data_IF_154181871665
#
_entry.id   IF_154181871665
#
_cell.length_a   1.000
_cell.length_b   1.000
_cell.length_c   1.000
_cell.angle_alpha   90.00
_cell.angle_beta   90.00
_cell.angle_gamma   90.00
#
_symmetry.space_group_name_H-M   'P 1'
#
loop_
_entity.id
_entity.type
_entity.pdbx_description
1 polymer ?
#
# COMPACT_ATOMS: atom_id res chain seq x y z
N UNK A 1 7.47 19.36 45.21
CA UNK A 1 9.10 18.29 44.41
C UNK A 1 8.53 16.85 45.01
N UNK A 2 7.85 16.49 46.11
CA UNK A 2 7.50 15.22 46.00
C UNK A 2 5.94 14.33 45.13
N UNK A 3 5.54 15.22 44.50
CA UNK A 3 4.33 15.01 43.29
C UNK A 3 5.00 14.54 42.43
N UNK A 4 5.91 15.63 41.62
CA UNK A 4 6.20 15.30 40.47
C UNK A 4 7.33 13.97 40.33
N UNK A 5 7.74 13.62 41.36
CA UNK A 5 8.33 12.42 41.42
C UNK A 5 7.49 10.61 41.34
N UNK A 6 6.54 11.47 41.99
CA UNK A 6 5.74 10.45 42.32
C UNK A 6 4.82 9.76 40.51
N UNK A 7 4.58 11.21 40.00
CA UNK A 7 4.09 10.70 38.57
C UNK A 7 4.84 10.69 37.44
N UNK A 8 6.10 11.03 37.92
CA UNK A 8 7.62 10.58 36.92
C UNK A 8 8.00 8.72 37.44
N UNK A 9 7.41 8.43 38.84
CA UNK A 9 7.73 6.75 39.04
C UNK A 9 5.79 5.52 38.66
N UNK A 10 5.26 6.93 38.71
CA UNK A 10 3.56 5.76 37.72
C UNK A 10 3.77 6.20 36.68
N UNK A 11 4.50 6.90 35.84
CA UNK A 11 4.66 6.94 34.05
C UNK A 11 5.65 5.75 34.10
N UNK A 12 6.77 5.58 34.44
CA UNK A 12 7.66 4.76 34.31
C UNK A 12 7.98 3.95 34.68
N UNK A 13 6.79 3.68 35.67
CA UNK A 13 5.78 1.89 35.95
C UNK A 13 4.99 1.52 34.91
N UNK A 14 3.88 2.42 34.61
CA UNK A 14 2.78 1.91 33.50
C UNK A 14 3.56 1.74 32.21
N UNK A 15 4.93 2.60 31.97
CA UNK A 15 5.42 2.16 30.72
C UNK A 15 6.34 0.96 30.62
N UNK A 16 6.92 0.60 31.87
CA UNK A 16 7.31 -0.73 32.33
C UNK A 16 6.56 -1.42 32.46
N UNK A 17 5.19 -1.63 32.78
CA UNK A 17 4.29 -2.53 33.00
C UNK A 17 3.73 -2.91 31.55
N UNK A 18 3.75 -1.78 30.84
CA UNK A 18 3.11 -1.82 29.15
C UNK A 18 4.30 -2.23 28.39
N UNK A 19 5.71 -2.70 28.87
CA UNK A 19 6.63 -2.92 27.93
C UNK A 19 7.03 -4.24 28.40
N UNK A 20 6.34 -4.83 30.04
CA UNK A 20 6.42 -6.30 29.92
C UNK A 20 5.08 -6.70 29.39
N UNK A 21 3.91 -6.50 29.14
CA UNK A 21 2.86 -6.96 28.63
C UNK A 21 2.91 -6.89 27.36
N UNK A 22 3.83 -6.16 26.66
CA UNK A 22 4.38 -6.57 25.23
C UNK A 22 5.41 -7.25 25.08
N UNK A 23 6.34 -7.59 26.22
CA UNK A 23 6.98 -8.35 26.28
C UNK A 23 6.73 -9.96 26.24
N UNK A 24 5.59 -10.16 27.12
CA UNK A 24 4.54 -11.02 27.30
C UNK A 24 4.12 -11.72 25.98
N UNK A 25 3.17 -10.47 25.37
CA UNK A 25 2.87 -10.33 23.35
C UNK A 25 3.78 -10.78 23.02
N UNK A 26 5.30 -10.19 23.16
CA UNK A 26 6.76 -10.24 22.01
C UNK A 26 7.08 -11.60 21.52
N UNK A 27 6.67 -12.77 21.94
CA UNK A 27 7.01 -13.79 21.64
C UNK A 27 6.27 -13.29 19.98
N UNK A 28 7.16 -12.73 18.96
CA UNK A 28 6.55 -11.85 17.78
C UNK A 28 6.78 -13.12 17.16
N UNK A 29 7.58 -14.42 17.07
CA UNK A 29 7.30 -15.53 16.17
C UNK A 29 6.19 -16.05 16.76
N UNK A 30 5.30 -16.17 18.14
CA UNK A 30 4.25 -17.08 18.19
C UNK A 30 3.37 -15.84 17.72
N UNK A 31 3.21 -14.57 17.40
CA UNK A 31 1.96 -13.91 17.14
C UNK A 31 1.99 -13.48 15.69
N UNK A 32 3.06 -13.32 15.25
CA UNK A 32 3.15 -13.72 13.65
C UNK A 32 2.80 -15.17 13.14
N UNK A 33 3.04 -16.60 14.20
CA UNK A 33 2.32 -17.69 13.70
C UNK A 33 1.28 -17.65 14.16
N UNK A 34 0.64 -17.13 14.98
CA UNK A 34 -0.46 -17.36 15.64
C UNK A 34 -1.29 -17.16 14.15
N UNK A 35 -1.06 -15.40 13.73
CA UNK A 35 -1.97 -14.79 12.92
C UNK A 35 -1.54 -15.67 11.57
N UNK A 36 -1.14 -16.09 10.87
CA UNK A 36 -0.50 -17.38 9.90
C UNK A 36 -1.04 -18.24 9.98
N UNK A 37 -1.82 -18.82 11.56
CA UNK A 37 -2.53 -20.18 11.43
C UNK A 37 -3.56 -20.40 11.71
N UNK A 38 -4.07 -18.98 12.41
CA UNK A 38 -5.43 -18.66 11.91
C UNK A 38 -5.77 -18.02 10.51
N UNK A 39 -4.99 -18.04 9.45
CA UNK A 39 -4.86 -17.89 7.91
C UNK A 39 -5.19 -19.65 7.41
N UNK A 40 -4.57 -20.30 7.68
CA UNK A 40 -4.41 -21.86 7.26
C UNK A 40 -5.58 -22.26 7.26
N UNK A 41 -6.60 -22.16 8.77
CA UNK A 41 -7.95 -22.43 9.19
C UNK A 41 -8.46 -21.87 8.54
N UNK A 42 -9.06 -20.81 8.22
CA UNK A 42 -10.13 -19.99 6.91
C UNK A 42 -10.04 -20.47 5.70
N UNK A 43 -9.12 -21.27 5.25
CA UNK A 43 -8.70 -21.72 4.17
C UNK A 43 -9.04 -23.02 3.30
N UNK A 44 -8.76 -23.93 4.92
CA UNK A 44 -9.25 -25.17 4.75
C UNK A 44 -10.82 -25.76 4.88
N UNK A 45 -11.62 -24.58 5.22
CA UNK A 45 -12.95 -24.65 5.11
C UNK A 45 -13.80 -24.07 4.00
N UNK A 46 -14.03 -24.48 2.89
CA UNK A 46 -15.06 -24.14 1.93
C UNK A 46 -15.44 -25.22 1.68
N UNK A 47 -16.48 -25.82 1.62
CA UNK A 47 -17.54 -26.71 1.31
C UNK A 47 -17.85 -26.44 -0.73
N UNK A 48 -16.90 -27.82 -1.30
CA UNK A 48 -16.89 -27.87 -2.74
C UNK A 48 -18.78 -28.30 -2.79
N UNK A 49 -18.74 -28.07 -4.22
CA UNK A 49 -20.59 -28.56 -4.84
C UNK A 49 -21.13 -27.35 -5.39
N UNK A 50 -22.46 -27.22 -6.19
CA UNK A 50 -22.07 -27.79 -7.47
C UNK A 50 -23.29 -26.88 -8.25
N UNK A 51 -22.81 -26.74 -9.50
CA UNK A 51 -23.51 -26.38 -10.84
C UNK A 51 -25.27 -26.30 -10.21
N UNK A 52 -26.12 -25.79 -11.14
CA UNK A 52 -27.41 -25.17 -12.14
C UNK A 52 -27.83 -24.23 -12.15
N UNK A 53 -27.65 -23.74 -13.54
CA UNK A 53 -28.71 -22.27 -14.06
C UNK A 53 -29.87 -23.02 -14.60
N UNK A 54 -30.73 -22.38 -15.09
CA UNK A 54 -31.59 -21.73 -14.61
C UNK A 54 -33.31 -21.74 -15.00
N UNK A 55 -34.37 -21.12 -15.05
CA UNK A 55 -34.93 -20.11 -16.43
C UNK A 55 -35.43 -19.22 -16.34
N UNK A 56 -35.76 -18.35 -17.62
CA UNK A 56 -36.17 -16.76 -17.69
C UNK A 56 -37.71 -16.71 -17.43
N UNK A 57 -38.02 -15.61 -17.22
CA UNK A 57 -39.32 -14.47 -18.00
C UNK A 57 -39.21 -13.08 -17.45
N UNK A 58 -39.26 -12.29 -18.30
CA UNK A 58 -39.49 -10.95 -18.71
C UNK A 58 -41.23 -10.22 -17.30
N UNK A 59 -40.95 -9.28 -17.20
CA UNK A 59 -41.54 -8.12 -17.07
C UNK A 59 -41.26 -6.77 -16.93
N UNK A 60 -41.69 -5.90 -18.52
CA UNK A 60 -41.52 -4.58 -18.68
C UNK A 60 -42.18 -3.86 -17.58
N UNK A 61 -41.24 -2.85 -17.14
CA UNK A 61 -42.25 -1.72 -17.19
C UNK A 61 -41.28 -0.19 -17.15
N UNK A 62 -41.86 0.94 -17.96
CA UNK A 62 -40.80 2.26 -18.56
C UNK A 62 -41.32 3.21 -17.63
N UNK A 63 -40.38 3.90 -17.41
CA UNK A 63 -40.20 5.83 -17.74
C UNK A 63 -39.31 5.91 -17.06
N UNK A 64 -37.84 6.53 -17.92
CA UNK A 64 -37.59 7.74 -17.72
C UNK A 64 -36.80 8.10 -16.17
N UNK A 65 -35.52 7.89 -16.63
CA UNK A 65 -34.68 9.48 -16.43
C UNK A 65 -33.09 9.26 -16.16
N UNK A 66 -32.28 10.01 -16.80
CA UNK A 66 -30.97 10.40 -16.83
C UNK A 66 -29.76 9.95 -17.80
N UNK A 67 -29.64 10.81 -18.84
CA UNK A 67 -29.25 11.27 -19.95
C UNK A 67 -27.90 11.27 -19.48
N UNK A 68 -27.15 10.85 -18.76
CA UNK A 68 -25.95 11.09 -18.37
C UNK A 68 -25.23 10.05 -18.25
N UNK A 69 -24.90 8.79 -18.78
CA UNK A 69 -23.96 8.34 -18.52
C UNK A 69 -23.10 7.49 -19.38
N UNK A 70 -23.60 8.16 -21.10
CA UNK A 70 -23.04 7.93 -21.95
C UNK A 70 -21.57 8.75 -22.47
N UNK A 71 -21.58 9.91 -22.19
CA UNK A 71 -20.24 11.01 -22.23
C UNK A 71 -19.75 10.87 -21.14
N UNK A 72 -19.45 10.51 -20.09
CA UNK A 72 -18.28 9.90 -19.57
C UNK A 72 -17.39 9.30 -19.49
N UNK A 73 -17.89 7.80 -20.00
CA UNK A 73 -17.08 6.81 -20.64
C UNK A 73 -16.08 6.90 -22.09
N UNK A 74 -16.75 7.80 -22.97
CA UNK A 74 -16.38 8.85 -24.02
C UNK A 74 -14.81 9.65 -24.01
N UNK A 75 -15.12 10.49 -22.58
CA UNK A 75 -14.66 11.10 -21.76
C UNK A 75 -13.18 10.50 -21.14
N UNK A 76 -13.40 9.90 -21.08
CA UNK A 76 -12.51 9.18 -19.83
C UNK A 76 -11.53 8.33 -21.60
N UNK A 77 -12.21 7.92 -22.58
CA UNK A 77 -10.94 7.27 -23.46
C UNK A 77 -10.35 8.40 -24.42
N UNK A 78 -11.30 9.29 -24.70
CA UNK A 78 -10.52 10.75 -25.34
C UNK A 78 -9.46 11.14 -24.40
N UNK A 79 -9.62 11.19 -23.15
CA UNK A 79 -8.58 11.40 -22.07
C UNK A 79 -7.19 10.78 -22.20
N UNK A 80 -7.70 9.10 -22.08
CA UNK A 80 -6.35 8.09 -22.49
C UNK A 80 -6.11 8.15 -23.87
N UNK A 81 -6.41 8.90 -24.84
CA UNK A 81 -6.23 9.02 -26.10
C UNK A 81 -5.17 10.06 -26.21
N UNK A 82 -5.49 11.37 -25.86
CA UNK A 82 -4.62 12.30 -25.34
C UNK A 82 -3.53 12.31 -24.38
N UNK A 83 -3.41 11.38 -23.17
CA UNK A 83 -2.73 11.29 -22.43
C UNK A 83 -1.04 9.95 -23.53
N UNK A 84 -1.87 9.32 -24.63
CA UNK A 84 -0.73 8.40 -25.39
C UNK A 84 -0.01 9.18 -26.30
N UNK A 85 -1.10 10.11 -26.79
CA UNK A 85 -0.66 10.86 -28.20
C UNK A 85 0.56 12.20 -27.20
N UNK A 86 0.32 12.76 -26.16
CA UNK A 86 1.44 13.50 -25.67
C UNK A 86 3.18 12.94 -25.47
N UNK A 87 2.81 11.36 -25.35
CA UNK A 87 3.63 10.59 -25.35
C UNK A 87 4.35 10.78 -26.70
N UNK A 88 4.32 11.05 -27.81
CA UNK A 88 4.69 11.19 -28.91
C UNK A 88 5.97 11.94 -29.35
N UNK A 89 7.20 12.89 -28.23
CA UNK A 89 7.79 12.78 -28.10
C UNK A 89 8.72 11.96 -28.10
N UNK A 90 9.86 11.35 -29.02
CA UNK A 90 10.55 10.34 -28.64
C UNK A 90 11.65 10.17 -27.54
N UNK A 91 10.99 10.04 -26.17
CA UNK A 91 11.44 10.52 -25.12
C UNK A 91 12.01 9.04 -24.23
N UNK A 92 12.85 8.59 -24.38
CA UNK A 92 13.72 7.80 -23.61
C UNK A 92 13.05 6.54 -22.41
N UNK A 93 11.86 6.92 -22.04
CA UNK A 93 10.86 6.67 -21.53
C UNK A 93 9.77 6.46 -21.21
N UNK A 94 8.84 6.29 -22.98
CA UNK A 94 7.84 6.25 -23.47
C UNK A 94 7.50 4.57 -22.94
N UNK A 95 8.45 3.42 -22.68
CA UNK A 95 8.07 2.18 -22.56
C UNK A 95 7.49 2.21 -21.48
N UNK A 96 8.32 2.77 -20.43
CA UNK A 96 8.23 3.19 -19.38
C UNK A 96 6.94 3.64 -18.53
N UNK A 97 6.15 4.88 -19.17
CA UNK A 97 5.45 5.20 -18.65
C UNK A 97 4.42 4.51 -19.15
N UNK A 98 4.25 3.94 -20.56
CA UNK A 98 3.16 2.64 -20.89
C UNK A 98 3.04 1.80 -19.96
N UNK A 99 4.17 1.18 -19.39
CA UNK A 99 3.78 -0.07 -18.21
C UNK A 99 3.48 0.38 -17.56
N UNK A 100 3.76 1.64 -16.70
CA UNK A 100 3.33 2.53 -15.32
C UNK A 100 1.70 2.57 -15.49
N UNK A 101 1.26 3.11 -16.74
CA UNK A 101 -0.07 3.43 -17.00
C UNK A 101 -0.90 2.08 -17.20
N UNK A 102 -0.14 0.78 -17.81
CA UNK A 102 -0.69 -0.26 -17.98
C UNK A 102 -0.89 -0.84 -16.57
N UNK A 103 -0.03 -1.00 -15.78
CA UNK A 103 0.01 -1.62 -14.46
C UNK A 103 -1.46 -1.12 -13.83
N UNK A 104 -1.31 0.59 -13.64
CA UNK A 104 -2.10 1.33 -12.58
C UNK A 104 -3.46 1.54 -13.23
N UNK A 105 -3.53 0.47 -14.57
CA UNK A 105 -4.81 1.54 -15.01
C UNK A 105 -6.35 1.22 -13.52
N UNK A 106 -7.29 1.85 -13.94
CA UNK A 106 -8.63 1.94 -13.06
C UNK A 106 -9.34 0.78 -13.24
N UNK A 107 -8.83 -0.27 -14.24
CA UNK A 107 -9.53 -1.29 -14.03
C UNK A 107 -9.49 -2.55 -12.84
N UNK A 108 -10.96 -2.88 -12.21
CA UNK A 108 -10.66 -3.12 -10.84
C UNK A 108 -10.75 -5.22 -10.66
N UNK A 109 -8.96 -5.13 -11.30
CA UNK A 109 -8.42 -6.45 -11.06
C UNK A 109 -6.99 -6.21 -11.14
N UNK A 110 -5.84 -7.18 -10.44
CA UNK A 110 -4.80 -7.15 -9.87
C UNK A 110 -4.04 -7.04 -11.92
N UNK A 111 -2.66 -5.77 -11.56
CA UNK A 111 -1.89 -5.73 -12.95
C UNK A 111 -1.24 -7.14 -13.17
N UNK A 112 -1.58 -7.14 -14.47
CA UNK A 112 -0.80 -7.91 -15.34
C UNK A 112 0.88 -7.93 -14.99
N UNK A 113 1.32 -8.86 -14.66
CA UNK A 113 2.81 -9.31 -14.18
C UNK A 113 3.84 -8.86 -15.20
N UNK A 114 3.83 -9.08 -16.59
CA UNK A 114 4.71 -8.42 -17.08
C UNK A 114 4.83 -7.19 -17.13
N UNK A 115 3.97 -6.08 -16.80
CA UNK A 115 3.91 -4.42 -16.50
C UNK A 115 4.62 -3.86 -15.12
N UNK A 116 4.94 -5.29 -13.96
CA UNK A 116 5.77 -4.46 -12.74
C UNK A 116 6.61 -5.69 -13.44
N UNK A 117 7.54 -6.29 -13.92
CA UNK A 117 8.43 -6.21 -14.44
C UNK A 117 8.94 -5.69 -15.24
N UNK A 118 8.57 -4.78 -16.03
CA UNK A 118 9.17 -3.55 -17.03
C UNK A 118 9.55 -2.75 -16.08
N UNK A 119 8.69 -2.03 -15.20
CA UNK A 119 9.04 -1.02 -14.26
C UNK A 119 10.03 -1.73 -13.44
N UNK A 120 10.08 -2.92 -12.68
CA UNK A 120 11.14 -3.05 -11.76
C UNK A 120 12.91 -3.17 -12.51
N UNK A 121 12.65 -3.62 -13.87
CA UNK A 121 13.57 -3.68 -14.63
C UNK A 121 14.54 -2.03 -14.92
N UNK A 122 13.57 -1.30 -14.99
CA UNK A 122 13.44 -0.02 -15.00
C UNK A 122 13.92 0.69 -13.70
N UNK A 123 14.01 0.37 -12.43
CA UNK A 123 14.27 0.65 -10.90
C UNK A 123 15.69 -0.52 -10.46
N UNK A 124 15.97 -1.03 -11.18
CA UNK A 124 17.21 -2.22 -10.80
C UNK A 124 18.53 -1.43 -10.40
N UNK A 125 19.25 -1.82 -9.61
CA UNK A 125 20.43 -1.47 -9.27
C UNK A 125 21.14 -1.22 -10.26
N UNK A 126 21.27 -1.62 -11.52
CA UNK A 126 22.07 -1.45 -12.52
C UNK A 126 22.08 -0.68 -13.30
N UNK A 127 20.77 0.29 -13.41
CA UNK A 127 20.41 1.34 -13.63
C UNK A 127 21.01 2.42 -13.46
N UNK A 128 20.63 3.71 -14.68
CA UNK A 128 21.63 5.13 -14.22
C UNK A 128 20.30 5.56 -13.27
N UNK A 129 20.88 6.58 -12.28
CA UNK A 129 19.72 7.42 -10.97
C UNK A 129 18.79 7.97 -11.41
N UNK A 130 19.62 8.56 -12.97
CA UNK A 130 18.16 9.56 -13.64
C UNK A 130 17.17 8.63 -14.04
N UNK A 131 17.11 7.14 -14.50
CA UNK A 131 16.12 6.31 -14.81
C UNK A 131 15.09 6.13 -13.47
N UNK A 132 15.56 5.92 -12.85
CA UNK A 132 15.14 5.31 -11.41
C UNK A 132 14.42 6.74 -10.67
N UNK A 133 14.93 8.04 -10.88
CA UNK A 133 14.18 9.10 -10.51
C UNK A 133 13.07 9.00 -11.07
N UNK A 134 13.10 9.21 -12.37
CA UNK A 134 12.32 9.22 -13.58
C UNK A 134 10.99 8.59 -13.44
N UNK A 135 11.41 7.15 -12.86
CA UNK A 135 10.02 5.91 -12.36
C UNK A 135 9.30 6.35 -10.82
N UNK A 136 10.02 7.14 -10.40
CA UNK A 136 9.78 7.41 -8.83
C UNK A 136 8.78 8.76 -8.94
N UNK A 137 9.53 9.40 -9.66
CA UNK A 137 8.68 10.56 -10.04
C UNK A 137 7.25 10.42 -10.92
N UNK A 138 7.31 9.57 -11.69
CA UNK A 138 5.85 9.04 -12.56
C UNK A 138 4.61 8.30 -11.92
N UNK A 139 5.44 7.61 -11.12
CA UNK A 139 4.45 7.04 -10.07
C UNK A 139 3.77 8.30 -9.10
N UNK A 140 4.77 8.98 -8.41
CA UNK A 140 4.47 9.65 -7.49
C UNK A 140 3.27 10.89 -8.06
N UNK A 141 3.40 11.28 -9.49
CA UNK A 141 2.78 11.99 -10.17
C UNK A 141 1.42 11.42 -10.47
N UNK A 142 1.73 9.72 -10.73
CA UNK A 142 0.03 8.70 -10.95
C UNK A 142 -0.50 9.13 -9.54
N UNK A 143 -0.28 9.32 -8.39
CA UNK A 143 -0.54 9.28 -6.89
C UNK A 143 -0.88 10.41 -6.90
N UNK A 144 -0.16 11.20 -7.23
CA UNK A 144 -1.24 13.44 -7.08
C UNK A 144 -2.15 13.30 -8.16
N UNK A 145 -2.16 12.80 -9.37
CA UNK A 145 -3.19 12.96 -9.70
C UNK A 145 -4.50 12.09 -10.37
N UNK A 146 -4.05 11.38 -9.70
CA UNK A 146 -5.34 10.53 -9.59
C UNK A 146 -7.21 10.99 -8.46
N UNK A 147 -7.96 10.34 -8.77
CA UNK A 147 -8.94 10.70 -8.33
C UNK A 147 -9.32 9.14 -8.14
N UNK A 148 -8.98 8.32 -8.49
CA UNK A 148 -9.55 6.92 -8.51
C UNK A 148 -9.00 5.91 -7.49
N UNK A 149 -9.70 5.43 -6.46
CA UNK A 149 -9.39 4.59 -5.28
C UNK A 149 -8.15 3.63 -6.09
N UNK A 150 -8.67 2.72 -7.47
CA UNK A 150 -8.17 1.40 -7.76
C UNK A 150 -6.62 2.20 -8.49
N UNK A 151 -6.55 2.83 -9.12
CA UNK A 151 -5.29 3.68 -9.43
C UNK A 151 -4.62 3.84 -8.48
N UNK A 152 -5.00 4.31 -7.40
CA UNK A 152 -4.48 4.83 -6.54
C UNK A 152 -3.68 3.61 -5.63
N UNK A 153 -4.79 2.75 -4.96
CA UNK A 153 -4.05 1.58 -4.69
C UNK A 153 -3.42 0.77 -6.03
N UNK A 154 -3.32 0.60 -6.93
CA UNK A 154 -2.13 -0.17 -7.59
C UNK A 154 -1.22 0.43 -7.65
N UNK A 155 -0.79 1.82 -7.86
CA UNK A 155 -0.14 2.39 -7.74
C UNK A 155 0.71 2.33 -6.43
N UNK A 156 0.20 1.93 -5.33
CA UNK A 156 0.86 1.77 -4.17
C UNK A 156 1.37 0.44 -4.23
N UNK A 157 0.47 -0.05 -4.45
CA UNK A 157 0.94 -1.87 -4.84
C UNK A 157 2.35 -2.46 -5.55
N UNK A 158 2.51 -1.50 -6.46
CA UNK A 158 3.98 -1.30 -7.61
C UNK A 158 4.98 -0.94 -6.46
N UNK A 159 4.83 0.30 -6.06
CA UNK A 159 5.84 0.80 -4.65
C UNK A 159 6.22 -0.81 -3.79
N UNK A 160 5.16 -0.80 -3.09
CA UNK A 160 5.48 -1.57 -2.09
C UNK A 160 6.04 -2.78 -2.44
N UNK A 161 5.68 -3.56 -3.71
CA UNK A 161 6.38 -4.69 -4.68
C UNK A 161 7.88 -4.24 -4.74
N UNK A 162 8.06 -3.08 -5.06
CA UNK A 162 9.20 -2.74 -5.63
C UNK A 162 10.69 -2.53 -4.44
N UNK A 163 9.68 -2.37 -3.15
CA UNK A 163 10.28 -2.02 -1.62
C UNK A 163 10.94 -3.55 -1.26
N UNK A 164 9.67 -4.79 -1.95
CA UNK A 164 10.34 -6.12 -1.38
C UNK A 164 10.97 -6.54 -2.18
N UNK A 165 10.76 -6.50 -3.94
CA UNK A 165 11.56 -7.44 -4.62
C UNK A 165 12.38 -6.76 -5.28
N UNK A 166 12.65 -5.40 -5.15
CA UNK A 166 14.10 -4.90 -5.95
C UNK A 166 15.25 -4.67 -4.79
N UNK A 167 16.20 -4.31 -5.18
CA UNK A 167 17.63 -4.24 -4.35
C UNK A 167 17.17 -2.96 -3.76
N UNK A 168 17.63 -3.18 -1.81
CA UNK A 168 17.75 -1.99 -1.50
C UNK A 168 18.06 -0.30 -1.48
N UNK A 169 18.62 -0.15 -2.93
CA UNK A 169 19.14 1.36 -3.14
C UNK A 169 17.52 1.74 -3.54
N UNK A 170 16.72 1.21 -3.90
CA UNK A 170 15.21 1.82 -3.97
C UNK A 170 14.56 2.43 -2.59
N UNK A 171 15.05 1.49 -1.74
CA UNK A 171 14.37 2.42 -0.53
C UNK A 171 15.09 3.96 -0.59
N UNK A 172 16.35 4.09 -0.72
CA UNK A 172 16.87 5.04 -0.23
C UNK A 172 16.46 6.23 -1.42
N UNK A 173 16.25 5.58 -2.89
CA UNK A 173 15.75 6.77 -3.92
C UNK A 173 14.87 7.35 -3.08
N UNK A 174 13.51 6.18 -2.76
CA UNK A 174 12.09 6.45 -2.36
C UNK A 174 12.42 7.75 -1.36
N UNK A 175 13.07 7.41 -0.48
CA UNK A 175 13.25 8.42 0.89
C UNK A 175 14.19 10.00 0.41
N UNK A 176 15.02 9.71 -0.31
CA UNK A 176 15.19 10.97 -1.06
C UNK A 176 14.28 11.80 -1.88
N UNK A 177 13.89 10.62 -2.33
CA UNK A 177 12.67 11.44 -3.31
C UNK A 177 11.51 12.28 -2.32
N UNK A 178 11.06 11.65 -1.67
CA UNK A 178 10.10 12.33 -0.96
C UNK A 178 10.38 13.32 0.16
N UNK A 179 11.56 13.50 0.61
CA UNK A 179 12.39 14.88 1.25
C UNK A 179 12.78 15.46 0.32
N UNK A 180 12.90 15.55 -0.35
CA UNK A 180 13.32 16.94 -1.79
C UNK A 180 11.56 16.93 -2.22
N UNK A 181 10.50 16.56 -2.37
CA UNK A 181 9.35 16.60 -3.80
C UNK A 181 8.17 16.01 -3.30
N UNK A 182 7.87 16.53 -1.90
CA UNK A 182 6.73 16.21 -1.08
C UNK A 182 6.09 14.97 -1.26
N UNK A 183 6.33 14.24 0.27
CA UNK A 183 5.97 13.42 0.91
C UNK A 183 5.09 12.24 -0.24
N UNK A 184 5.57 11.84 -1.18
CA UNK A 184 5.19 11.01 -2.31
C UNK A 184 4.10 9.80 -1.93
N UNK A 185 3.56 9.83 -0.27
CA UNK A 185 3.10 8.75 -0.16
C UNK A 185 1.87 9.40 0.66
N UNK A 186 1.89 10.49 1.38
CA UNK A 186 1.07 10.92 1.73
C UNK A 186 -0.17 11.37 1.05
N UNK A 187 -1.39 10.65 1.44
CA UNK A 187 -2.86 10.60 0.62
C UNK A 187 -3.86 10.76 1.85
N UNK A 188 -3.01 11.42 2.65
CA UNK A 188 -4.36 12.26 4.27
C UNK A 188 -5.53 12.32 3.32
N UNK A 189 -6.07 13.15 2.52
CA UNK A 189 -6.96 13.99 1.90
C UNK A 189 -7.51 13.14 0.63
N UNK A 190 -7.13 11.92 0.12
CA UNK A 190 -6.89 10.80 -0.87
C UNK A 190 -8.61 11.02 -0.70
N UNK A 191 -9.84 10.58 -1.45
CA UNK A 191 -10.88 10.29 -2.04
C UNK A 191 -11.20 9.73 -2.95
N UNK A 192 -12.02 8.82 -3.29
CA UNK A 192 -12.86 8.68 -4.65
C UNK A 192 -14.04 8.52 -3.89
N UNK A 193 -15.48 9.55 -4.33
CA UNK A 193 -16.51 9.92 -4.29
C UNK A 193 -17.22 9.02 -5.10
N UNK A 194 -16.70 8.59 -6.10
CA UNK A 194 -17.85 8.06 -7.56
C UNK A 194 -19.28 6.62 -6.71
N UNK A 195 -18.70 6.12 -5.49
CA UNK A 195 -19.52 5.49 -5.56
C UNK A 195 -19.57 4.97 -3.75
N UNK A 196 -20.16 4.34 -3.22
CA UNK A 196 -20.01 3.91 -1.49
C UNK A 196 -19.32 3.05 -0.98
N UNK A 197 -18.76 2.19 -2.12
CA UNK A 197 -18.06 0.82 -2.13
C UNK A 197 -16.34 2.00 -2.04
N UNK A 198 -16.61 3.09 -3.33
CA UNK A 198 -15.51 3.94 -3.28
C UNK A 198 -14.63 4.58 -2.62
N UNK A 199 -15.69 5.05 -1.49
CA UNK A 199 -15.36 6.07 -0.58
C UNK A 199 -14.80 4.99 0.53
N UNK A 200 -15.56 3.60 1.10
CA UNK A 200 -14.73 2.47 2.05
C UNK A 200 -13.55 2.24 1.50
N UNK A 201 -13.45 1.76 0.11
CA UNK A 201 -11.53 1.66 -0.26
C UNK A 201 -10.96 2.56 -0.31
N UNK A 202 -11.06 4.00 -0.40
CA UNK A 202 -10.52 5.25 -0.33
C UNK A 202 -9.57 5.01 1.22
N UNK A 203 -10.98 4.83 2.06
CA UNK A 203 -10.10 4.97 3.49
C UNK A 203 -9.00 4.19 3.42
N UNK A 204 -9.24 2.83 3.26
CA UNK A 204 -8.09 2.07 3.24
C UNK A 204 -7.00 1.82 2.42
N UNK A 205 -6.96 2.60 1.19
CA UNK A 205 -5.92 3.33 0.23
C UNK A 205 -5.08 4.33 1.17
N UNK A 206 -5.89 5.04 1.86
CA UNK A 206 -5.12 6.00 3.43
C UNK A 206 -4.51 5.20 4.30
N UNK A 207 -4.62 3.77 4.90
CA UNK A 207 -4.25 3.26 5.78
C UNK A 207 -2.62 2.55 5.04
N UNK A 208 -3.47 2.21 3.88
CA UNK A 208 -2.03 1.47 3.63
C UNK A 208 -1.28 2.35 3.10
N UNK A 209 -1.51 3.71 2.46
CA UNK A 209 -0.35 4.67 2.08
C UNK A 209 0.67 5.08 3.46
N UNK A 210 -0.32 4.98 4.47
CA UNK A 210 0.68 5.69 5.55
C UNK A 210 1.40 4.39 6.26
N UNK A 211 1.20 3.14 6.01
CA UNK A 211 1.54 2.22 6.09
C UNK A 211 2.98 1.94 5.97
N UNK A 212 2.94 2.16 4.19
CA UNK A 212 4.13 2.39 3.27
C UNK A 212 4.76 3.50 3.63
N UNK A 213 4.37 4.72 4.24
CA UNK A 213 5.42 5.82 4.67
C UNK A 213 6.23 5.55 5.97
N UNK A 214 5.19 5.01 6.51
CA UNK A 214 6.36 4.51 7.99
C UNK A 214 7.05 3.49 8.56
N UNK A 215 6.84 2.39 6.92
CA UNK A 215 7.64 1.48 6.47
C UNK A 215 8.97 1.96 6.23
N UNK A 216 8.86 3.14 5.33
CA UNK A 216 10.15 3.77 5.01
C UNK A 216 11.37 4.48 6.21
N UNK A 217 10.14 5.11 6.60
CA UNK A 217 10.59 5.53 8.17
C UNK A 217 11.55 4.68 8.62
N UNK A 218 10.83 3.49 9.45
CA UNK A 218 11.58 2.69 10.33
C UNK A 218 12.77 2.20 9.43
N UNK A 219 12.63 1.78 8.05
CA UNK A 219 13.97 1.92 7.19
C UNK A 219 15.20 2.81 7.42
N UNK A 220 14.76 4.13 7.58
CA UNK A 220 15.36 4.79 7.53
C UNK A 220 16.13 5.24 8.86
N UNK A 221 15.28 4.69 10.40
CA UNK A 221 16.30 4.91 11.59
C UNK A 221 16.82 3.64 11.42
N UNK A 222 16.38 2.15 11.50
CA UNK A 222 17.07 0.77 11.16
C UNK A 222 18.18 0.62 10.56
N UNK A 223 18.02 1.25 9.44
CA UNK A 223 19.11 0.73 8.72
C UNK A 223 19.02 -0.60 7.52
N UNK A 224 18.11 -1.46 7.94
CA UNK A 224 18.37 -2.83 7.39
C UNK A 224 16.61 -2.98 7.20
N UNK A 225 16.24 -3.69 6.53
CA UNK A 225 14.56 -4.34 6.55
C UNK A 225 14.14 -5.22 7.16
N UNK A 226 12.95 -4.54 8.08
CA UNK A 226 12.39 -5.66 9.42
C UNK A 226 11.75 -7.06 9.08
N UNK A 227 11.27 -6.94 7.59
CA UNK A 227 10.78 -8.50 7.30
C UNK A 227 11.86 -9.14 6.32
N UNK A 228 12.79 -8.41 5.43
CA UNK A 228 13.78 -9.26 5.07
C UNK A 228 14.92 -9.84 5.49
N UNK A 229 15.08 -9.11 6.99
CA UNK A 229 16.51 -9.11 7.57
C UNK A 229 16.20 -9.66 8.65
N UNK A 230 17.06 -10.44 8.95
CA UNK A 230 16.99 -11.31 10.72
C UNK A 230 16.88 -9.88 11.62
N UNK A 231 16.09 -10.37 12.89
CA UNK A 231 15.87 -9.65 13.89
C UNK A 231 17.17 -8.93 14.32
N UNK A 232 18.05 -7.91 14.26
CA UNK A 232 19.01 -7.54 14.66
C UNK A 232 18.61 -6.37 16.53
N UNK A 233 18.03 -6.97 16.96
CA UNK A 233 17.44 -6.26 17.56
C UNK A 233 17.83 -6.71 19.10
N UNK A 234 17.66 -8.26 19.14
CA UNK A 234 18.88 -8.90 20.37
C UNK A 234 20.30 -8.61 20.65
N UNK A 235 21.04 -8.48 19.44
CA UNK A 235 22.00 -7.73 19.58
C UNK A 235 22.46 -6.32 19.84
N UNK A 236 21.65 -5.44 19.63
CA UNK A 236 21.74 -3.49 19.90
C UNK A 236 22.03 -4.05 21.15
N UNK A 237 22.60 -2.40 21.90
CA UNK A 237 22.92 -2.27 22.87
C UNK A 237 21.70 -1.35 23.31
N UNK A 238 21.59 -0.82 24.66
CA UNK A 238 20.30 -0.06 25.50
C UNK A 238 19.98 1.12 25.21
N UNK A 239 21.15 1.89 24.08
CA UNK A 239 20.78 3.51 23.07
C UNK A 239 20.05 3.19 22.49
N UNK A 240 20.69 2.20 21.24
CA UNK A 240 20.35 2.12 20.01
C UNK A 240 18.90 1.59 20.13
N UNK A 241 18.76 0.56 21.18
CA UNK A 241 17.00 -0.31 21.12
C UNK A 241 15.96 1.28 21.69
N UNK A 242 16.71 1.76 21.95
CA UNK A 242 15.57 2.81 22.44
C UNK A 242 15.35 4.56 21.54
N UNK A 243 16.39 4.40 20.48
CA UNK A 243 16.10 4.85 19.61
C UNK A 243 15.28 3.95 18.06
N UNK A 244 15.36 2.67 17.99
CA UNK A 244 14.55 1.97 17.07
C UNK A 244 13.43 1.91 17.42
N UNK A 245 13.25 1.72 19.17
CA UNK A 245 12.05 1.24 19.62
C UNK A 245 10.77 2.47 18.75
N UNK A 246 10.52 3.66 19.02
CA UNK A 246 9.67 4.36 18.70
C UNK A 246 9.42 3.82 16.87
N UNK A 247 10.39 4.05 16.33
CA UNK A 247 9.64 3.34 14.70
C UNK A 247 9.45 2.36 14.52
N UNK A 248 9.27 1.26 15.26
CA UNK A 248 9.18 -0.33 15.20
C UNK A 248 7.53 0.02 15.54
N UNK A 249 7.17 0.58 16.65
CA UNK A 249 6.00 0.84 17.45
C UNK A 249 4.69 1.26 16.38
N UNK A 250 5.48 2.51 15.90
CA UNK A 250 4.29 3.15 15.09
C UNK A 250 4.19 2.28 13.09
N UNK A 251 5.24 1.39 13.58
CA UNK A 251 4.92 0.92 12.17
C UNK A 251 3.96 -0.50 12.71
N UNK A 252 4.56 -1.24 13.47
CA UNK A 252 2.96 -2.31 13.97
C UNK A 252 1.99 -1.04 14.45
N UNK A 253 1.68 -0.06 14.48
CA UNK A 253 0.27 0.53 14.61
C UNK A 253 -0.24 0.78 12.95
N UNK A 254 0.32 1.34 12.31
CA UNK A 254 -0.32 0.95 10.84
C UNK A 254 -0.58 -0.16 10.22
N UNK A 255 0.23 -1.03 10.81
CA UNK A 255 0.07 -2.61 10.61
C UNK A 255 -1.66 -2.85 11.30
N UNK A 256 -1.47 -2.44 12.14
CA UNK A 256 -2.93 -3.04 12.93
C UNK A 256 -3.81 -1.82 12.24
N UNK A 257 -3.80 -0.91 11.39
CA UNK A 257 -4.71 -0.08 10.81
C UNK A 257 -4.98 -0.25 9.48
N UNK A 258 -4.40 -1.72 9.39
CA UNK A 258 -4.41 -2.14 7.74
C UNK A 258 -5.53 -2.73 7.71
N UNK A 259 -6.39 -3.52 8.63
CA UNK A 259 -7.56 -4.18 8.68
C UNK A 259 -8.14 -3.72 8.15
N UNK A 260 -8.86 -4.65 6.95
CA UNK A 260 -9.94 -3.97 5.87
C UNK A 260 -11.50 -3.89 6.86
N UNK A 261 -12.35 -3.29 6.63
CA UNK A 261 -13.70 -3.16 7.03
C UNK A 261 -14.60 -3.16 5.93
N UNK A 262 -16.09 -3.49 6.14
CA UNK A 262 -17.21 -3.04 5.05
C UNK A 262 -16.62 -3.94 4.13
N UNK A 263 -16.83 -3.06 2.64
CA UNK A 263 -16.91 -3.78 1.32
C UNK A 263 -15.56 -4.34 1.12
N UNK A 264 -14.34 -3.36 1.92
CA UNK A 264 -12.85 -3.55 1.72
C UNK A 264 -12.17 -4.76 1.95
N UNK A 265 -13.21 -5.71 2.66
CA UNK A 265 -12.71 -6.80 3.14
C UNK A 265 -12.82 -8.23 1.84
N UNK A 266 -14.12 -7.80 0.99
CA UNK A 266 -14.03 -9.41 -0.35
C UNK A 266 -13.76 -8.11 -1.74
N UNK A 267 -12.97 -7.37 -1.11
CA UNK A 267 -12.29 -6.58 -2.39
C UNK A 267 -10.83 -7.45 -2.85
N UNK A 268 -10.57 -8.18 -4.15
CA UNK A 268 -9.58 -8.97 -4.16
C UNK A 268 -8.13 -8.14 -4.59
N UNK A 269 -8.15 -6.45 -4.90
CA UNK A 269 -6.83 -6.28 -5.03
C UNK A 269 -6.50 -5.60 -3.67
N UNK A 270 -7.72 -5.15 -2.86
CA UNK A 270 -7.26 -5.16 -1.44
C UNK A 270 -6.85 -5.83 -0.72
N UNK A 271 -7.30 -7.24 -0.91
CA UNK A 271 -6.81 -8.66 -0.16
C UNK A 271 -5.40 -8.93 -0.71
N UNK A 272 -5.22 -8.80 -1.88
CA UNK A 272 -3.96 -9.00 -2.69
C UNK A 272 -3.10 -7.66 -1.92
N UNK A 273 -2.91 -6.34 -1.69
CA UNK A 273 -2.45 -6.23 -0.80
C UNK A 273 -2.13 -6.06 0.35
N UNK A 274 -2.91 -6.52 1.42
CA UNK A 274 -3.14 -7.26 2.39
C UNK A 274 -2.15 -8.26 2.67
N UNK A 275 -2.18 -9.16 1.59
CA UNK A 275 -1.02 -10.20 1.78
C UNK A 275 0.69 -9.80 2.07
N UNK A 276 0.54 -8.82 1.78
CA UNK A 276 1.87 -8.11 1.24
C UNK A 276 2.61 -7.39 2.91
N UNK A 277 1.15 -7.00 3.35
CA UNK A 277 1.20 -6.47 5.06
C UNK A 277 1.70 -7.31 5.94
#
# INVERSE_FOLDING_TARGET
>A
MAEALAIRSAVMYAASSNVKVLMILSDSLSLVKLLKERRLMLWQNQPSHCLTNPPSMECLSKEMSGSQSSLRRYLGAIKDTTTVSLAKVNSGYKELDIAIVKATNHVERPSKERYIRAIFMAISATRPRADVAYCIHALARRLSKTHNWAVALKTLIVIHRALREVDQTFHEEVINYSRSRSHMLNMSHFKDDSSPNAWVYSTWVRFYALFLEERLECFRVLKYDVEIDPPRTKELDTPDLLEQLPALQELLFRVLDCQPEGAAVQNHIIQLALSMV
#
